data_IF_675182655098
#
_entry.id   IF_675182655098
#
_cell.length_a   1.000
_cell.length_b   1.000
_cell.length_c   1.000
_cell.angle_alpha   90.00
_cell.angle_beta   90.00
_cell.angle_gamma   90.00
#
_symmetry.space_group_name_H-M   'P 1'
#
loop_
_entity.id
_entity.type
_entity.pdbx_description
1 polymer ?
#
# COMPACT_ATOMS: atom_id res chain seq x y z
N UNK A 1 -2.81 26.55 1.01
CA UNK A 1 -2.40 26.00 -0.24
C UNK A 1 -0.79 26.04 -0.74
N UNK A 2 -0.03 27.13 -0.23
CA UNK A 2 1.22 27.46 -0.53
C UNK A 2 2.41 26.23 0.28
N UNK A 3 1.55 25.72 1.23
CA UNK A 3 2.74 24.76 2.16
C UNK A 3 2.69 23.40 1.46
N UNK A 4 1.61 23.03 1.07
CA UNK A 4 1.48 21.84 -0.20
C UNK A 4 2.25 21.68 -1.29
N UNK A 5 2.73 22.72 -2.07
CA UNK A 5 3.26 22.86 -3.15
C UNK A 5 4.79 22.77 -2.75
N UNK A 6 5.47 23.34 -1.70
CA UNK A 6 6.79 23.33 -1.78
C UNK A 6 7.69 22.28 -1.02
N UNK A 7 6.48 21.05 -0.28
CA UNK A 7 7.11 19.40 -0.44
C UNK A 7 7.33 18.79 -1.55
N UNK A 8 6.70 18.58 -2.51
CA UNK A 8 6.84 18.10 -3.87
C UNK A 8 7.36 18.18 -4.53
N UNK A 9 8.56 18.98 -4.52
CA UNK A 9 9.88 19.73 -5.03
C UNK A 9 10.50 17.94 -5.26
N UNK A 10 10.49 16.83 -4.44
CA UNK A 10 11.71 16.42 -4.24
C UNK A 10 10.67 14.55 -4.49
N UNK A 11 10.15 15.17 -5.39
CA UNK A 11 8.55 13.69 -5.99
C UNK A 11 9.06 14.13 -7.17
N UNK A 12 9.42 12.78 -8.13
CA UNK A 12 9.31 12.71 -9.27
C UNK A 12 7.57 12.73 -9.97
N UNK A 13 7.47 12.99 -11.20
CA UNK A 13 6.31 13.27 -11.66
C UNK A 13 5.80 11.75 -11.63
N UNK A 14 6.46 11.14 -12.20
CA UNK A 14 5.73 9.55 -11.63
C UNK A 14 5.49 8.95 -10.46
N UNK A 15 6.03 9.22 -9.15
CA UNK A 15 5.64 9.21 -7.99
C UNK A 15 4.56 10.05 -7.61
N UNK A 16 4.63 10.92 -8.11
CA UNK A 16 3.70 12.50 -7.58
C UNK A 16 2.39 11.66 -8.56
N UNK A 17 2.28 11.26 -9.41
CA UNK A 17 0.99 10.34 -9.94
C UNK A 17 0.42 9.35 -9.53
N UNK A 18 1.73 8.42 -9.09
CA UNK A 18 0.86 7.45 -8.05
C UNK A 18 0.34 7.73 -6.59
N UNK A 19 1.00 8.24 -6.25
CA UNK A 19 0.26 9.55 -5.04
C UNK A 19 -1.05 9.74 -5.59
N UNK A 20 -1.23 10.82 -6.40
CA UNK A 20 -2.58 11.63 -6.80
C UNK A 20 -3.45 10.19 -6.95
N UNK A 21 -2.97 8.95 -7.83
CA UNK A 21 -4.14 7.82 -7.97
C UNK A 21 -3.94 7.32 -6.52
N UNK A 22 -3.12 6.87 -5.89
CA UNK A 22 -3.80 6.37 -4.23
C UNK A 22 -4.30 7.30 -3.62
N UNK A 23 -4.21 8.82 -3.21
CA UNK A 23 -5.08 9.68 -2.74
C UNK A 23 -6.58 9.03 -3.52
N UNK A 24 -6.74 9.10 -4.64
CA UNK A 24 -7.77 9.19 -5.38
C UNK A 24 -8.98 7.82 -4.81
N UNK A 25 -7.88 7.12 -5.19
CA UNK A 25 -8.44 5.43 -4.48
C UNK A 25 -8.67 5.10 -3.76
N UNK A 26 -8.50 5.70 -2.30
CA UNK A 26 -9.01 6.09 -1.03
C UNK A 26 -10.29 6.51 -0.54
N UNK A 27 -10.27 8.07 -1.58
CA UNK A 27 -11.15 8.82 -1.68
C UNK A 27 -12.52 8.44 -1.98
N UNK A 28 -12.91 7.76 -2.96
CA UNK A 28 -13.54 7.03 -4.00
C UNK A 28 -14.11 5.57 -3.40
N UNK A 29 -13.67 5.30 -2.18
CA UNK A 29 -13.66 3.83 -1.62
C UNK A 29 -13.99 4.22 0.19
N UNK A 30 -14.07 5.70 0.35
CA UNK A 30 -14.47 5.76 1.29
C UNK A 30 -15.99 5.23 2.11
N UNK A 31 -16.34 4.70 3.55
CA UNK A 31 -16.91 3.73 3.87
C UNK A 31 -17.34 2.46 3.17
N UNK A 32 -16.71 1.59 2.58
CA UNK A 32 -16.67 0.55 2.12
C UNK A 32 -15.18 -0.57 1.67
N UNK A 33 -15.47 -1.61 2.30
CA UNK A 33 -13.96 -2.22 1.61
C UNK A 33 -13.63 -1.85 0.13
N UNK A 34 -12.46 -1.48 0.17
CA UNK A 34 -11.75 -1.76 -0.61
C UNK A 34 -10.00 -2.03 -0.67
N UNK A 35 -9.15 -3.16 -1.12
CA UNK A 35 -8.04 -3.63 -0.97
C UNK A 35 -7.23 -2.84 -2.27
N UNK A 36 -6.28 -1.93 -1.57
CA UNK A 36 -5.30 -1.17 -2.48
C UNK A 36 -4.08 -1.62 -2.36
N UNK A 37 -3.13 -1.70 -2.84
CA UNK A 37 -1.69 -2.91 -3.05
C UNK A 37 -0.85 -1.44 -3.16
N UNK A 38 0.15 -0.51 -2.31
CA UNK A 38 0.85 0.24 -2.82
C UNK A 38 2.53 -0.44 -2.31
N UNK A 39 2.87 -0.60 -3.71
CA UNK A 39 4.69 -1.32 -3.57
C UNK A 39 5.60 -0.09 -3.88
N UNK A 40 6.54 -0.24 -2.77
CA UNK A 40 7.65 0.69 -2.98
C UNK A 40 8.77 0.00 -1.89
N UNK A 41 9.52 -0.20 -2.75
CA UNK A 41 10.97 -1.13 -2.49
C UNK A 41 12.06 0.00 -1.27
N UNK A 42 11.61 1.79 -1.31
CA UNK A 42 12.45 1.98 -0.71
C UNK A 42 11.99 2.74 0.34
N UNK A 43 12.41 2.81 1.71
CA UNK A 43 11.64 2.84 2.92
C UNK A 43 11.85 4.52 3.12
N UNK A 44 13.03 5.26 2.50
CA UNK A 44 12.56 6.47 2.62
C UNK A 44 11.58 6.95 1.53
N UNK A 45 11.20 6.60 0.33
CA UNK A 45 10.19 7.31 -0.53
C UNK A 45 9.05 6.84 -0.20
N UNK A 46 9.04 5.21 0.77
CA UNK A 46 7.53 5.00 1.33
C UNK A 46 7.17 6.20 2.38
N UNK A 47 8.29 6.30 3.33
CA UNK A 47 7.64 7.69 4.05
C UNK A 47 7.90 8.90 4.04
N UNK A 48 8.30 9.25 2.35
CA UNK A 48 8.37 10.70 1.90
C UNK A 48 6.24 10.85 1.65
N UNK A 49 6.04 9.55 0.94
CA UNK A 49 4.93 9.58 0.35
C UNK A 49 3.28 9.47 1.81
N UNK A 50 3.62 8.39 2.20
CA UNK A 50 2.76 8.35 3.82
C UNK A 50 2.44 9.85 4.63
N UNK A 51 3.94 11.06 4.01
CA UNK A 51 4.11 12.02 4.93
C UNK A 51 3.56 13.23 4.15
N UNK A 52 2.83 12.95 2.69
CA UNK A 52 2.03 13.76 2.31
C UNK A 52 1.00 13.18 2.10
N UNK A 53 0.31 11.87 2.19
CA UNK A 53 -0.91 11.65 2.53
C UNK A 53 -1.56 11.74 3.83
N UNK A 54 -0.83 11.99 5.02
CA UNK A 54 -0.88 12.36 6.47
C UNK A 54 -1.37 14.71 6.61
N UNK A 55 -0.71 14.71 5.30
CA UNK A 55 -0.83 16.37 5.51
C UNK A 55 -2.10 16.54 4.50
N UNK A 56 -3.41 15.58 4.00
CA UNK A 56 -4.24 15.97 3.55
C UNK A 56 -5.61 15.83 4.45
N UNK A 57 -6.18 17.45 4.48
CA UNK A 57 -7.17 18.01 5.57
C UNK A 57 -8.23 16.67 5.52
N UNK A 58 -8.84 16.34 4.56
CA UNK A 58 -9.46 15.99 4.00
C UNK A 58 -9.88 14.34 4.41
N UNK A 59 -9.18 13.56 4.66
CA UNK A 59 -8.31 12.27 4.69
C UNK A 59 -7.93 11.98 6.28
N UNK A 60 -9.17 10.91 7.25
CA UNK A 60 -8.28 10.70 8.41
C UNK A 60 -7.79 9.31 8.14
N UNK A 61 -6.12 9.17 7.10
CA UNK A 61 -6.03 8.07 7.65
C UNK A 61 -5.43 7.63 9.11
N UNK A 62 -5.53 5.87 9.37
CA UNK A 62 -5.30 5.46 10.62
C UNK A 62 -4.22 4.49 9.69
N UNK A 63 -3.01 4.56 10.88
CA UNK A 63 -1.71 3.82 10.32
C UNK A 63 -1.90 2.61 11.24
N UNK A 64 -1.41 1.24 10.89
CA UNK A 64 -1.29 0.00 11.79
C UNK A 64 -0.10 -0.94 11.23
N UNK A 65 1.12 -0.95 11.96
CA UNK A 65 2.72 -1.40 11.63
C UNK A 65 2.08 -3.26 12.30
N UNK A 66 2.09 -4.18 11.56
CA UNK A 66 2.09 -5.84 11.82
C UNK A 66 3.42 -5.58 12.70
N UNK A 67 3.41 -5.97 13.79
CA UNK A 67 4.03 -7.04 14.96
C UNK A 67 4.89 -8.39 14.03
N UNK A 68 6.35 -8.43 14.44
CA UNK A 68 6.82 -9.27 14.16
C UNK A 68 6.17 -10.67 14.05
N UNK A 69 4.94 -11.04 15.25
CA UNK A 69 4.22 -11.79 15.97
C UNK A 69 2.93 -11.89 15.61
N UNK A 70 2.60 -11.65 14.42
CA UNK A 70 1.49 -11.00 13.67
C UNK A 70 1.09 -12.26 12.82
N UNK A 71 0.08 -13.10 13.14
CA UNK A 71 -0.47 -14.51 12.57
C UNK A 71 -1.57 -14.12 11.82
N UNK A 72 -2.66 -13.25 11.94
CA UNK A 72 -3.47 -13.02 11.31
C UNK A 72 -3.92 -11.59 10.82
N UNK A 73 -4.19 -11.10 9.55
CA UNK A 73 -4.14 -9.71 8.87
C UNK A 73 -5.75 -9.27 9.67
N UNK A 74 -6.56 -10.08 9.21
CA UNK A 74 -7.91 -9.57 9.15
C UNK A 74 -8.07 -9.23 10.92
N UNK A 75 -8.28 -10.54 11.90
CA UNK A 75 -8.44 -10.26 13.31
C UNK A 75 -7.48 -8.72 13.76
N UNK A 76 -5.75 -8.59 13.26
CA UNK A 76 -5.14 -7.47 13.90
C UNK A 76 -6.35 -6.29 13.15
N UNK A 77 -6.42 -6.04 12.36
CA UNK A 77 -6.91 -4.82 11.71
C UNK A 77 -8.19 -4.71 12.61
N UNK A 78 -8.90 -5.60 12.98
CA UNK A 78 -10.54 -5.81 13.04
C UNK A 78 -10.62 -5.12 14.43
N UNK A 79 -9.41 -5.62 15.29
CA UNK A 79 -9.03 -5.26 16.91
C UNK A 79 -8.64 -4.23 17.13
N UNK A 80 -7.93 -3.63 16.13
CA UNK A 80 -7.62 -2.40 16.14
C UNK A 80 -8.37 -1.29 15.96
N UNK A 81 -9.03 -1.34 15.30
CA UNK A 81 -10.50 -0.22 14.23
C UNK A 81 -11.70 -0.90 14.57
N UNK A 82 -12.22 -1.48 15.90
CA UNK A 82 -13.33 -2.04 16.37
C UNK A 82 -14.55 -1.12 16.66
N UNK A 83 -13.54 0.48 17.74
CA UNK A 83 -14.84 1.34 18.02
C UNK A 83 -15.13 1.98 17.20
N UNK A 84 -14.47 2.49 15.62
CA UNK A 84 -14.76 3.48 14.82
C UNK A 84 -14.37 2.91 13.27
N UNK A 85 -14.68 3.43 12.39
CA UNK A 85 -14.38 3.37 11.15
C UNK A 85 -13.50 4.62 10.99
N UNK A 86 -12.50 4.47 10.62
CA UNK A 86 -11.48 5.57 9.70
C UNK A 86 -12.05 5.47 8.06
N UNK A 87 -11.24 6.81 7.33
CA UNK A 87 -11.34 7.05 6.26
C UNK A 87 -10.26 6.08 5.21
N UNK A 88 -9.69 5.49 5.84
CA UNK A 88 -8.85 4.40 5.64
C UNK A 88 -7.67 4.15 6.36
N UNK A 89 -7.28 2.65 5.84
CA UNK A 89 -5.93 2.36 6.92
C UNK A 89 -5.10 1.67 6.21
N UNK A 90 -3.81 2.06 6.60
CA UNK A 90 -2.40 1.93 6.24
C UNK A 90 -1.97 0.73 6.91
N UNK A 91 -1.68 -0.39 6.06
CA UNK A 91 -1.08 -1.38 6.75
C UNK A 91 0.21 -1.69 6.21
N UNK A 92 1.41 -1.74 7.26
CA UNK A 92 3.19 -2.18 7.67
C UNK A 92 3.48 -2.72 7.82
N UNK A 93 4.63 -3.29 7.56
CA UNK A 93 5.75 -3.84 8.34
C UNK A 93 5.70 -5.70 8.07
N UNK A 94 4.96 -6.02 6.74
CA UNK A 94 5.14 -7.55 6.37
C UNK A 94 6.41 -8.10 6.34
N UNK A 95 7.40 -6.96 5.78
CA UNK A 95 8.51 -7.75 5.63
C UNK A 95 9.03 -8.27 6.81
N UNK A 96 8.45 -7.83 8.39
CA UNK A 96 9.06 -8.20 9.40
C UNK A 96 8.07 -8.96 10.14
N UNK A 97 7.60 -9.70 9.80
CA UNK A 97 6.17 -10.98 9.86
C UNK A 97 7.39 -12.17 9.89
N UNK A 98 7.46 -13.02 11.05
CA UNK A 98 8.52 -13.73 10.90
C UNK A 98 7.94 -15.61 10.34
N UNK A 99 6.26 -15.14 10.00
CA UNK A 99 5.41 -16.43 9.74
C UNK A 99 4.79 -15.56 8.35
N UNK A 100 5.36 -14.86 7.72
CA UNK A 100 4.43 -14.14 6.57
C UNK A 100 3.69 -15.10 5.60
N UNK A 101 4.22 -16.01 5.63
CA UNK A 101 3.80 -16.82 4.11
C UNK A 101 2.19 -17.31 4.98
N UNK A 102 2.43 -18.18 6.39
CA UNK A 102 1.43 -18.68 7.24
C UNK A 102 0.41 -17.51 7.03
N UNK A 103 0.26 -15.87 7.33
CA UNK A 103 -0.45 -15.55 8.22
C UNK A 103 -1.03 -14.90 6.37
N UNK A 104 -0.39 -14.68 5.31
CA UNK A 104 -0.49 -14.81 3.82
C UNK A 104 -1.92 -15.50 3.96
N UNK A 105 -1.59 -17.15 3.96
CA UNK A 105 -2.75 -18.08 4.03
C UNK A 105 -3.48 -17.85 4.61
N UNK A 106 -3.51 -17.70 5.57
CA UNK A 106 -4.82 -17.29 6.48
C UNK A 106 -5.49 -16.05 6.28
N UNK A 107 -4.94 -15.15 5.65
CA UNK A 107 -5.30 -13.92 4.94
C UNK A 107 -6.43 -14.70 3.41
N UNK A 108 -6.12 -15.38 3.08
CA UNK A 108 -6.76 -15.87 1.57
C UNK A 108 -8.09 -16.59 2.40
N UNK A 109 -7.55 -17.64 3.13
CA UNK A 109 -8.94 -18.02 4.33
C UNK A 109 -10.19 -17.42 4.34
N UNK A 110 -9.46 -16.30 5.00
CA UNK A 110 -10.98 -15.39 5.67
C UNK A 110 -10.73 -14.29 4.91
N UNK A 111 -10.75 -14.13 3.66
CA UNK A 111 -10.62 -12.94 2.57
C UNK A 111 -11.91 -12.36 2.73
N UNK A 112 -12.93 -13.18 2.33
CA UNK A 112 -14.69 -12.83 2.63
C UNK A 112 -14.87 -11.78 3.92
N UNK A 113 -14.31 -11.98 4.92
CA UNK A 113 -14.57 -11.33 6.61
C UNK A 113 -14.02 -9.86 6.02
N UNK A 114 -12.87 -9.40 4.84
CA UNK A 114 -12.92 -7.74 4.71
C UNK A 114 -13.49 -7.46 3.91
N UNK A 115 -14.34 -8.22 3.70
CA UNK A 115 -15.86 -6.93 2.91
C UNK A 115 -16.83 -6.38 4.19
N UNK A 116 -16.50 -6.95 5.39
CA UNK A 116 -17.40 -6.84 6.45
C UNK A 116 -16.82 -4.78 6.67
N UNK A 117 -15.37 -4.87 6.42
CA UNK A 117 -14.65 -3.09 7.02
C UNK A 117 -15.63 -2.27 6.42
N UNK A 118 -15.43 -1.33 6.84
CA UNK A 118 -16.49 0.11 6.05
C UNK A 118 -15.53 1.34 5.53
N UNK A 119 -14.11 0.78 5.34
CA UNK A 119 -12.90 1.55 5.28
C UNK A 119 -12.10 0.99 3.56
N UNK A 120 -11.38 1.80 3.11
CA UNK A 120 -10.66 0.77 2.13
C UNK A 120 -9.27 0.45 3.10
N UNK A 121 -8.51 -0.57 2.67
CA UNK A 121 -7.23 -1.11 3.32
C UNK A 121 -6.33 -0.87 2.37
N UNK A 122 -5.09 0.13 2.30
CA UNK A 122 -4.06 -0.13 1.82
C UNK A 122 -2.94 -0.67 2.35
N UNK A 123 -2.34 -1.37 1.24
CA UNK A 123 -1.32 -2.67 2.11
C UNK A 123 -0.06 -2.11 1.25
N UNK A 124 1.19 -1.60 2.17
CA UNK A 124 2.72 -0.65 1.88
C UNK A 124 2.81 -2.11 1.96
N UNK A 125 3.74 -2.91 0.70
CA UNK A 125 4.65 -3.79 0.34
C UNK A 125 5.40 -3.81 -0.63
N UNK A 126 6.84 -4.49 -0.22
CA UNK A 126 7.81 -4.41 -1.18
C UNK A 126 7.62 -6.10 -2.20
N UNK A 127 8.53 -5.79 -3.35
CA UNK A 127 8.47 -6.70 -4.25
C UNK A 127 8.65 -8.19 -3.53
N UNK A 128 9.44 -8.42 -2.79
CA UNK A 128 9.46 -9.68 -2.23
C UNK A 128 7.84 -9.99 -1.74
N UNK A 129 7.42 -9.03 -0.84
CA UNK A 129 6.07 -9.12 -0.10
C UNK A 129 5.06 -9.67 -1.04
N UNK A 130 4.94 -8.96 -2.37
CA UNK A 130 4.40 -8.52 -3.75
C UNK A 130 4.29 -9.96 -4.10
N UNK A 131 5.13 -10.69 -4.52
CA UNK A 131 5.57 -11.56 -4.84
C UNK A 131 4.68 -13.11 -4.13
N UNK A 132 4.80 -12.88 -2.73
CA UNK A 132 4.08 -13.64 -2.06
C UNK A 132 2.62 -13.72 -2.23
N UNK A 133 2.27 -12.32 -2.29
CA UNK A 133 0.80 -12.02 -2.23
C UNK A 133 0.21 -12.92 -3.28
N UNK A 134 0.72 -12.24 -4.65
CA UNK A 134 0.48 -13.21 -6.16
C UNK A 134 0.68 -14.78 -5.89
N UNK A 135 1.30 -15.02 -5.19
CA UNK A 135 1.72 -16.54 -5.05
C UNK A 135 1.17 -17.56 -3.96
N UNK A 136 0.86 -16.74 -3.54
CA UNK A 136 0.36 -17.54 -1.74
C UNK A 136 -1.31 -17.09 -1.51
N UNK A 137 -1.72 -16.11 -2.10
CA UNK A 137 -3.22 -15.35 -1.82
C UNK A 137 -3.48 -14.82 -2.84
N UNK A 138 -3.69 -15.44 -4.20
CA UNK A 138 -4.26 -15.20 -5.36
C UNK A 138 -5.43 -14.39 -5.51
N UNK A 139 -6.48 -15.42 -4.87
CA UNK A 139 -7.88 -14.91 -4.86
C UNK A 139 -8.13 -13.56 -3.71
N UNK A 140 -7.63 -13.11 -2.98
CA UNK A 140 -7.36 -12.18 -2.29
C UNK A 140 -6.85 -10.84 -2.82
N UNK A 141 -5.58 -11.18 -3.38
CA UNK A 141 -4.81 -10.17 -4.22
C UNK A 141 -5.52 -9.87 -5.13
N UNK A 142 -6.86 -10.41 -6.07
CA UNK A 142 -7.53 -10.33 -6.70
C UNK A 142 -8.46 -9.16 -6.86
N UNK A 143 -8.60 -8.55 -5.87
CA UNK A 143 -9.52 -7.91 -4.79
C UNK A 143 -9.10 -6.27 -5.11
N UNK A 144 -7.36 -6.87 -5.62
CA UNK A 144 -6.67 -5.14 -5.48
C UNK A 144 -7.17 -4.76 -6.52
N UNK A 145 -8.08 -3.33 -6.05
CA UNK A 145 -7.98 -2.58 -7.29
C UNK A 145 -7.56 -2.13 -8.17
N UNK A 146 -5.98 -1.96 -7.60
CA UNK A 146 -5.44 -0.76 -8.04
C UNK A 146 -4.00 -1.35 -7.48
N UNK A 147 -3.23 -1.74 -8.34
CA UNK A 147 -1.36 -1.73 -7.89
C UNK A 147 -0.89 -0.45 -8.20
N UNK A 148 -0.32 0.21 -6.96
CA UNK A 148 -0.06 1.36 -7.23
C UNK A 148 1.87 1.40 -7.05
N UNK A 149 2.48 1.88 -7.89
CA UNK A 149 4.08 1.61 -7.56
C UNK A 149 4.53 3.08 -7.75
N UNK A 150 5.62 2.44 -6.31
CA UNK A 150 6.36 3.78 -6.26
C UNK A 150 8.03 3.03 -6.68
N UNK A 151 8.53 3.94 -7.70
CA UNK A 151 9.56 4.18 -8.33
C UNK A 151 10.91 4.33 -7.56
N UNK A 152 12.17 4.27 -7.65
CA UNK A 152 13.30 5.00 -7.80
C UNK A 152 13.71 5.63 -8.92
N UNK A 153 13.88 6.56 -9.29
CA UNK A 153 14.29 7.48 -10.81
C UNK A 153 15.41 7.18 -11.00
N UNK A 154 16.22 6.68 -10.04
CA UNK A 154 17.78 5.88 -10.14
C UNK A 154 17.83 4.70 -10.96
N UNK A 155 16.87 3.85 -10.79
CA UNK A 155 16.54 2.55 -11.43
C UNK A 155 15.89 2.79 -12.73
N UNK A 156 14.99 4.05 -13.03
CA UNK A 156 14.03 3.97 -14.26
C UNK A 156 14.85 4.06 -15.60
N UNK A 157 15.90 4.43 -15.84
CA UNK A 157 17.09 5.19 -16.56
C UNK A 157 17.82 4.01 -17.03
N UNK A 158 18.42 3.15 -16.24
CA UNK A 158 19.07 1.62 -16.70
C UNK A 158 18.39 1.10 -17.71
N UNK A 159 17.08 0.62 -17.20
CA UNK A 159 15.95 0.30 -17.77
C UNK A 159 15.29 0.11 -19.16
N UNK A 160 15.54 1.52 -19.49
CA UNK A 160 15.37 2.44 -20.61
C UNK A 160 16.55 1.83 -21.51
N UNK A 161 17.93 1.89 -21.41
CA UNK A 161 19.11 1.95 -22.14
C UNK A 161 19.25 0.83 -22.07
N UNK A 162 19.42 -0.33 -21.70
CA UNK A 162 19.55 -2.01 -21.88
C UNK A 162 17.90 -1.95 -22.74
N UNK A 163 16.85 -1.71 -23.73
CA UNK A 163 16.04 -1.81 -24.60
C UNK A 163 16.89 -0.87 -25.72
N UNK A 164 17.29 -0.02 -25.47
CA UNK A 164 17.90 0.46 -26.66
C UNK A 164 18.95 0.40 -26.83
N UNK A 165 19.88 -0.55 -26.66
CA UNK A 165 21.39 -1.35 -27.06
C UNK A 165 21.29 -2.11 -27.44
N UNK A 166 20.41 -2.94 -27.73
CA UNK A 166 19.96 -4.27 -28.52
C UNK A 166 19.48 -4.20 -29.77
N UNK A 167 19.44 -2.92 -30.40
CA UNK A 167 18.99 -2.83 -31.83
C UNK A 167 20.06 -1.66 -32.66
N UNK A 168 21.33 -2.28 -32.54
CA UNK A 168 22.37 -1.23 -33.24
C UNK A 168 23.41 -2.35 -33.68
#
# INVERSE_FOLDING_TARGET
MIAYVETLERVSPQNLSSLKQLVRSITLAQGQFCLILACCNQSQLQRQMIKQLRRLPELHLEELMLESSTETLYSTIARHFHSYSPDGVMVYGFESVRHLSQLLIATNHVREEFRNFKFPVVLWVNDDVMKQFVRLVPDFFSWASTGIEFVDEHKSLESQQVLVSHHS
#
